data_IF_417528634387
#
_entry.id   IF_417528634387
#
_cell.length_a   1.000
_cell.length_b   1.000
_cell.length_c   1.000
_cell.angle_alpha   90.00
_cell.angle_beta   90.00
_cell.angle_gamma   90.00
#
_symmetry.space_group_name_H-M   'P 1'
#
loop_
_entity.id
_entity.type
_entity.pdbx_description
1 polymer ?
#
# COMPACT_ATOMS: atom_id res chain seq x y z
N UNK A 1 53.26 4.78 37.14
CA UNK A 1 54.32 3.62 37.06
C UNK A 1 53.94 2.69 36.03
N UNK A 2 54.64 1.61 35.30
CA UNK A 2 55.15 2.56 34.11
C UNK A 2 54.17 1.36 32.63
N UNK A 3 54.09 2.80 31.87
CA UNK A 3 54.93 3.12 30.50
C UNK A 3 54.96 1.68 29.51
N UNK A 4 54.58 1.82 28.32
CA UNK A 4 55.36 1.80 26.74
C UNK A 4 54.74 2.13 25.53
N UNK A 5 55.05 3.44 25.27
CA UNK A 5 54.82 4.12 23.83
C UNK A 5 56.00 4.01 22.84
N UNK A 6 55.35 4.20 21.51
CA UNK A 6 55.69 3.81 20.27
C UNK A 6 57.54 3.82 19.74
N UNK A 7 57.81 3.03 19.04
CA UNK A 7 59.30 3.58 18.42
C UNK A 7 58.43 4.35 16.85
N UNK A 8 59.29 5.53 16.92
CA UNK A 8 60.25 6.46 15.91
C UNK A 8 60.09 6.22 14.96
N UNK A 9 59.83 7.52 13.57
CA UNK A 9 60.54 8.60 13.29
C UNK A 9 61.87 7.72 12.51
N UNK A 10 61.87 8.55 10.99
CA UNK A 10 62.19 9.46 10.62
C UNK A 10 62.69 9.59 8.91
N UNK A 11 61.91 10.78 8.34
CA UNK A 11 62.79 11.13 6.76
C UNK A 11 63.94 11.58 6.98
N UNK A 12 64.21 12.34 5.30
CA UNK A 12 63.94 11.96 4.23
C UNK A 12 65.88 12.57 3.94
N UNK A 13 65.79 11.87 2.67
CA UNK A 13 66.71 12.81 1.27
C UNK A 13 66.70 12.88 0.24
N UNK A 14 67.21 13.81 -0.60
CA UNK A 14 67.41 14.71 -1.77
C UNK A 14 68.03 13.90 -2.94
N UNK A 15 68.05 13.47 -4.13
CA UNK A 15 68.71 14.01 -5.34
C UNK A 15 68.20 14.43 -6.42
N UNK A 16 69.01 15.43 -7.31
CA UNK A 16 68.89 16.32 -8.24
C UNK A 16 69.91 15.45 -9.25
N UNK A 17 69.49 15.06 -10.52
CA UNK A 17 70.52 15.28 -11.29
C UNK A 17 69.75 16.36 -12.96
N UNK A 18 70.56 16.90 -13.73
CA UNK A 18 70.24 17.57 -14.71
C UNK A 18 69.91 17.52 -15.98
N UNK A 19 69.17 18.15 -16.61
CA UNK A 19 69.25 18.58 -18.09
C UNK A 19 69.55 17.56 -19.01
N UNK A 20 69.01 17.72 -20.28
CA UNK A 20 69.14 17.62 -21.72
C UNK A 20 68.01 17.81 -22.14
N UNK A 21 67.82 19.33 -23.39
CA UNK A 21 67.37 20.11 -24.38
C UNK A 21 67.04 19.03 -25.34
N UNK A 22 65.84 18.78 -25.93
CA UNK A 22 65.32 18.52 -27.20
C UNK A 22 64.41 19.36 -27.54
N UNK A 23 63.73 20.94 -28.02
CA UNK A 23 63.74 20.92 -29.41
C UNK A 23 62.10 20.97 -29.73
N UNK A 24 61.60 22.06 -30.46
CA UNK A 24 60.10 22.80 -30.74
C UNK A 24 59.57 21.58 -31.50
N UNK A 25 57.86 21.72 -31.19
CA UNK A 25 57.28 21.28 -32.32
C UNK A 25 56.10 22.02 -31.54
N UNK A 26 55.46 23.43 -32.06
CA UNK A 26 54.09 23.65 -31.92
C UNK A 26 52.94 22.66 -32.80
N UNK A 27 52.11 21.78 -32.08
CA UNK A 27 51.04 21.17 -33.02
C UNK A 27 49.74 21.84 -31.96
N UNK A 28 48.91 22.52 -32.93
CA UNK A 28 47.37 22.60 -32.27
C UNK A 28 46.46 21.35 -32.02
N UNK A 29 46.49 20.96 -30.49
CA UNK A 29 45.67 20.60 -29.44
C UNK A 29 45.34 21.02 -28.41
N UNK A 30 44.27 21.73 -27.95
CA UNK A 30 43.12 21.00 -27.85
C UNK A 30 42.28 22.09 -27.63
N UNK A 31 40.68 22.33 -28.63
CA UNK A 31 39.64 23.16 -28.48
C UNK A 31 38.57 22.06 -29.07
N UNK A 32 38.75 21.05 -29.25
CA UNK A 32 37.00 20.07 -29.81
C UNK A 32 37.38 18.76 -28.37
N UNK A 33 38.19 18.64 -27.75
CA UNK A 33 38.13 17.85 -27.14
C UNK A 33 37.02 18.37 -25.34
N UNK A 34 36.95 19.74 -25.47
CA UNK A 34 36.41 20.05 -24.37
C UNK A 34 34.39 20.03 -25.04
N UNK A 35 34.73 20.61 -26.26
CA UNK A 35 33.12 20.56 -26.76
C UNK A 35 32.58 18.96 -26.99
N UNK A 36 33.50 18.11 -27.37
CA UNK A 36 33.08 16.40 -27.07
C UNK A 36 32.71 15.98 -25.09
N UNK A 37 33.23 16.61 -24.76
CA UNK A 37 33.35 16.40 -23.35
C UNK A 37 32.15 16.86 -22.84
N UNK A 38 31.66 18.23 -22.96
CA UNK A 38 30.17 18.71 -22.68
C UNK A 38 29.00 17.99 -23.21
N UNK A 39 29.07 17.39 -24.83
CA UNK A 39 28.19 17.04 -25.42
C UNK A 39 27.92 15.75 -24.56
N UNK A 40 29.06 15.23 -24.22
CA UNK A 40 28.74 13.91 -23.72
C UNK A 40 27.96 14.28 -22.01
N UNK A 41 28.76 15.39 -21.12
CA UNK A 41 28.44 15.73 -19.98
C UNK A 41 26.70 16.05 -20.05
N UNK A 42 26.57 16.75 -20.94
CA UNK A 42 25.12 17.19 -21.57
C UNK A 42 23.98 15.70 -22.43
N UNK A 43 24.85 14.81 -22.45
CA UNK A 43 23.93 13.99 -22.83
C UNK A 43 23.70 12.99 -22.09
N UNK A 44 24.79 12.60 -20.68
CA UNK A 44 24.96 11.35 -19.88
C UNK A 44 23.42 12.32 -18.96
N UNK A 45 23.78 13.44 -18.39
CA UNK A 45 23.25 14.13 -17.60
C UNK A 45 21.34 14.06 -17.90
N UNK A 46 20.92 14.08 -19.64
CA UNK A 46 19.66 14.46 -20.33
C UNK A 46 19.36 12.95 -19.68
N UNK A 47 20.16 11.60 -20.45
CA UNK A 47 19.75 10.53 -19.99
C UNK A 47 19.21 9.87 -18.66
N UNK A 48 20.19 10.65 -17.74
CA UNK A 48 19.73 10.27 -16.29
C UNK A 48 18.93 11.25 -15.98
N UNK A 49 18.39 12.51 -16.52
CA UNK A 49 17.18 12.86 -16.17
C UNK A 49 15.89 12.55 -16.63
N UNK A 50 16.17 11.79 -17.60
CA UNK A 50 14.61 10.94 -18.18
C UNK A 50 14.52 9.45 -17.56
N UNK A 51 15.44 8.50 -17.38
CA UNK A 51 16.04 7.75 -15.96
C UNK A 51 14.90 7.88 -15.25
N UNK A 52 15.29 9.40 -14.55
CA UNK A 52 15.10 9.51 -12.85
C UNK A 52 13.27 9.78 -13.32
N UNK A 53 13.18 10.65 -14.07
CA UNK A 53 11.62 10.99 -14.52
C UNK A 53 11.06 9.61 -14.22
N UNK A 54 11.57 8.56 -15.14
CA UNK A 54 10.65 6.86 -15.47
C UNK A 54 10.05 6.51 -14.64
N UNK A 55 11.29 6.50 -13.23
CA UNK A 55 11.43 5.63 -12.39
C UNK A 55 10.25 6.13 -11.36
N UNK A 56 10.45 7.81 -11.37
CA UNK A 56 9.65 8.71 -10.52
C UNK A 56 8.31 8.70 -10.89
N UNK A 57 7.79 8.51 -12.10
CA UNK A 57 6.90 7.84 -12.08
C UNK A 57 6.33 6.67 -12.03
N UNK A 58 6.95 5.89 -12.12
CA UNK A 58 6.64 4.31 -11.63
C UNK A 58 6.61 4.30 -9.94
N UNK A 59 7.24 5.06 -9.28
CA UNK A 59 7.44 5.18 -8.06
C UNK A 59 5.92 5.89 -7.47
N UNK A 60 5.58 6.74 -8.09
CA UNK A 60 4.19 7.36 -7.88
C UNK A 60 3.05 6.42 -8.57
N UNK A 61 3.03 5.59 -8.95
CA UNK A 61 2.10 4.28 -9.19
C UNK A 61 2.50 3.10 -8.34
N UNK A 62 3.32 3.04 -7.96
CA UNK A 62 3.54 2.15 -6.87
C UNK A 62 2.65 1.98 -5.55
N UNK A 63 2.07 3.25 -5.41
CA UNK A 63 0.89 3.04 -4.35
C UNK A 63 0.20 3.89 -4.54
N UNK A 64 -1.01 3.36 -4.67
CA UNK A 64 -2.14 4.30 -4.61
C UNK A 64 -2.57 4.88 -3.44
N UNK A 65 -3.25 5.79 -2.87
CA UNK A 65 -3.45 6.21 -1.97
C UNK A 65 -4.97 5.46 -1.11
N UNK A 66 -5.17 4.48 -0.63
CA UNK A 66 -6.38 3.91 -0.61
C UNK A 66 -8.13 5.38 -0.06
N UNK A 67 -8.66 4.85 -0.43
CA UNK A 67 -9.90 5.74 -0.58
C UNK A 67 -10.31 6.34 1.13
N UNK A 68 -11.03 7.49 1.27
CA UNK A 68 -11.03 7.85 2.36
C UNK A 68 -12.10 7.18 3.43
N UNK A 69 -13.00 6.41 2.95
CA UNK A 69 -14.17 5.45 3.69
C UNK A 69 -13.20 4.07 3.98
N UNK A 70 -12.29 3.36 3.06
CA UNK A 70 -11.85 2.33 3.64
C UNK A 70 -10.58 2.65 4.54
N UNK A 71 -9.87 4.51 4.65
CA UNK A 71 -9.45 4.34 5.86
C UNK A 71 -10.39 4.23 7.31
N UNK A 72 -11.35 5.14 6.74
CA UNK A 72 -12.09 5.36 8.30
C UNK A 72 -12.27 3.78 8.86
N UNK A 73 -13.12 2.73 8.02
CA UNK A 73 -13.40 1.67 8.27
C UNK A 73 -12.51 0.66 8.56
N UNK A 74 -11.28 0.78 8.14
CA UNK A 74 -9.91 -0.19 8.48
C UNK A 74 -9.69 0.59 9.89
N UNK A 75 -9.47 1.54 10.04
CA UNK A 75 -9.55 1.73 11.93
C UNK A 75 -10.60 1.79 12.68
N UNK A 76 -11.75 1.78 12.47
CA UNK A 76 -12.40 1.01 13.33
C UNK A 76 -12.45 -0.48 13.55
N UNK A 77 -12.08 -1.31 12.44
CA UNK A 77 -11.61 -2.79 12.91
C UNK A 77 -10.71 -2.44 13.51
N UNK A 78 -9.35 -2.22 13.15
CA UNK A 78 -8.14 -1.99 13.93
C UNK A 78 -8.36 -1.23 15.74
N UNK A 79 -9.22 -0.54 15.60
CA UNK A 79 -9.88 -0.25 17.44
C UNK A 79 -10.59 -2.08 17.98
N UNK A 80 -11.49 -2.05 16.71
CA UNK A 80 -12.31 -3.41 17.54
C UNK A 80 -11.32 -4.74 17.94
N UNK A 81 -10.44 -4.82 17.32
CA UNK A 81 -9.16 -5.82 17.40
C UNK A 81 -8.02 -5.79 18.45
N UNK A 82 -7.73 -4.07 18.53
CA UNK A 82 -7.22 -4.28 19.48
C UNK A 82 -8.08 -4.12 21.06
N UNK A 83 -9.31 -3.70 21.22
CA UNK A 83 -9.75 -4.41 22.11
C UNK A 83 -10.45 -5.45 22.24
N UNK A 84 -10.61 -6.43 21.50
CA UNK A 84 -10.85 -7.91 21.36
C UNK A 84 -9.43 -8.02 22.13
N UNK A 85 -8.01 -8.03 21.50
CA UNK A 85 -6.87 -8.60 22.07
C UNK A 85 -6.41 -8.26 23.54
N UNK A 86 -6.95 -6.94 24.17
CA UNK A 86 -6.72 -6.39 25.48
C UNK A 86 -7.69 -7.15 26.21
N UNK A 87 -8.89 -7.28 25.64
CA UNK A 87 -10.18 -8.74 26.49
C UNK A 87 -9.48 -9.51 26.75
N UNK A 88 -9.21 -10.07 25.67
CA UNK A 88 -8.42 -11.54 25.34
C UNK A 88 -7.01 -12.05 26.43
N UNK A 89 -6.11 -10.74 26.41
CA UNK A 89 -5.06 -10.81 27.39
C UNK A 89 -5.19 -11.16 28.97
N UNK A 90 -6.60 -9.80 28.82
CA UNK A 90 -7.06 -9.76 30.22
C UNK A 90 -7.44 -10.99 31.13
N UNK A 91 -8.69 -11.68 30.39
CA UNK A 91 -9.47 -12.69 30.49
C UNK A 91 -8.74 -14.01 30.28
N UNK A 92 -8.14 -14.49 29.74
CA UNK A 92 -7.23 -15.68 29.13
C UNK A 92 -6.00 -15.41 29.33
N UNK A 93 -5.40 -14.34 29.58
CA UNK A 93 -3.99 -14.48 29.43
C UNK A 93 -3.02 -14.85 28.39
N UNK A 94 -3.59 -14.37 27.09
CA UNK A 94 -3.16 -14.55 25.99
C UNK A 94 -3.80 -13.50 25.06
N UNK A 95 -2.86 -13.25 24.14
CA UNK A 95 -3.56 -12.49 23.17
C UNK A 95 -4.08 -13.22 21.81
N UNK A 96 -5.41 -13.32 21.11
CA UNK A 96 -5.64 -13.78 19.91
C UNK A 96 -4.97 -13.49 18.76
N UNK A 97 -4.29 -12.28 18.24
CA UNK A 97 -3.63 -11.93 17.04
C UNK A 97 -1.83 -12.23 17.33
N UNK A 98 -1.77 -12.37 18.63
CA UNK A 98 -0.38 -12.83 17.80
C UNK A 98 0.35 -13.80 17.92
N UNK A 99 -0.36 -14.63 16.46
CA UNK A 99 0.30 -15.82 16.36
C UNK A 99 1.48 -16.51 16.09
N UNK A 100 2.72 -14.95 16.03
CA UNK A 100 4.70 -15.31 16.30
C UNK A 100 4.86 -15.68 17.58
N UNK A 101 4.56 -14.88 18.64
CA UNK A 101 3.99 -15.52 20.29
C UNK A 101 3.37 -16.86 20.29
N UNK A 102 2.34 -17.16 19.92
CA UNK A 102 1.26 -18.61 19.94
C UNK A 102 2.57 -19.81 19.61
N UNK A 103 3.11 -19.12 18.48
CA UNK A 103 3.94 -20.36 17.23
C UNK A 103 4.87 -20.62 18.25
N UNK A 104 5.97 -19.55 18.30
CA UNK A 104 7.21 -20.08 19.46
C UNK A 104 6.72 -20.84 21.03
N UNK A 105 5.31 -20.21 21.45
CA UNK A 105 5.09 -20.97 22.77
C UNK A 105 4.49 -22.53 22.77
N UNK A 106 3.79 -22.81 21.49
CA UNK A 106 3.91 -23.52 21.18
C UNK A 106 5.19 -24.51 20.67
N UNK A 107 6.00 -24.10 20.03
CA UNK A 107 7.77 -25.11 19.78
C UNK A 107 7.99 -25.33 21.14
N UNK A 108 8.25 -24.07 22.77
CA UNK A 108 8.87 -24.04 23.39
C UNK A 108 7.82 -25.45 24.20
N UNK A 109 6.20 -25.48 24.40
CA UNK A 109 5.58 -26.46 24.88
C UNK A 109 5.95 -27.70 24.49
N UNK A 110 6.34 -27.81 23.40
CA UNK A 110 6.28 -29.32 22.72
C UNK A 110 8.25 -29.69 23.06
N UNK A 111 8.79 -28.57 23.16
CA UNK A 111 10.02 -29.10 23.74
C UNK A 111 9.97 -30.24 25.39
N UNK A 112 8.74 -29.23 26.28
CA UNK A 112 9.22 -29.10 27.60
C UNK A 112 8.05 -30.40 28.03
N UNK A 113 7.58 -30.98 26.97
CA UNK A 113 6.57 -32.03 26.93
C UNK A 113 6.45 -32.98 28.35
N UNK A 114 7.47 -33.46 29.11
CA UNK A 114 8.14 -33.74 30.50
C UNK A 114 7.55 -33.18 31.29
N UNK A 115 7.31 -32.02 31.41
CA UNK A 115 6.98 -31.12 32.76
C UNK A 115 5.36 -31.24 32.78
N UNK A 116 4.81 -31.68 34.20
CA UNK A 116 3.04 -31.20 34.22
C UNK A 116 2.76 -30.19 33.67
N UNK A 117 1.66 -30.50 32.92
CA UNK A 117 0.74 -29.21 32.29
C UNK A 117 1.12 -29.12 30.89
N UNK A 118 2.70 -29.81 30.61
CA UNK A 118 3.10 -29.39 29.24
C UNK A 118 2.51 -30.21 27.62
N UNK A 119 1.37 -30.92 28.05
CA UNK A 119 0.42 -31.01 27.41
C UNK A 119 -1.10 -30.48 26.95
N UNK A 120 -1.35 -29.54 28.04
CA UNK A 120 -2.55 -28.82 28.16
C UNK A 120 -2.08 -27.29 27.18
N UNK A 121 -0.51 -26.82 27.29
CA UNK A 121 -0.01 -25.71 27.01
C UNK A 121 0.05 -25.90 25.53
N UNK A 122 0.24 -27.30 25.13
CA UNK A 122 0.33 -27.58 23.93
C UNK A 122 -1.17 -27.62 22.77
N UNK A 123 -1.70 -28.19 23.67
CA UNK A 123 -2.93 -28.29 22.72
C UNK A 123 -3.46 -26.77 22.83
N UNK A 124 -3.40 -26.03 24.26
CA UNK A 124 -3.97 -24.69 23.77
C UNK A 124 -3.32 -23.64 22.66
N UNK A 125 -1.89 -23.62 22.45
CA UNK A 125 -1.26 -22.97 21.34
C UNK A 125 -1.23 -23.42 20.19
N UNK A 126 -1.52 -24.98 20.04
CA UNK A 126 -1.83 -25.42 19.22
C UNK A 126 -3.34 -25.27 18.25
N UNK A 127 -4.42 -25.22 19.52
CA UNK A 127 -5.56 -24.94 19.03
C UNK A 127 -6.29 -23.37 19.20
N UNK A 128 -5.16 -22.20 19.83
CA UNK A 128 -5.27 -21.19 19.04
C UNK A 128 -4.94 -20.73 17.66
N UNK A 129 -3.79 -21.44 17.08
CA UNK A 129 -3.21 -21.65 15.92
C UNK A 129 -4.00 -21.83 14.84
N UNK A 130 -4.82 -23.42 15.43
CA UNK A 130 -5.72 -23.75 14.16
C UNK A 130 -7.21 -22.70 14.22
N UNK A 131 -7.46 -22.53 15.15
CA UNK A 131 -8.79 -21.59 15.01
C UNK A 131 -8.63 -19.84 14.25
N UNK A 132 -7.42 -19.34 14.57
CA UNK A 132 -7.18 -18.34 13.42
C UNK A 132 -7.08 -18.80 12.50
N UNK A 133 -6.34 -20.10 12.09
CA UNK A 133 -6.53 -20.51 10.51
C UNK A 133 -7.71 -20.67 9.82
N UNK A 134 -8.87 -21.46 10.32
CA UNK A 134 -9.90 -21.76 10.31
C UNK A 134 -10.45 -20.92 10.29
N UNK A 135 -10.43 -19.31 10.90
CA UNK A 135 -11.02 -18.45 10.55
C UNK A 135 -10.87 -17.65 9.61
N UNK A 136 -9.08 -17.36 9.49
CA UNK A 136 -8.81 -16.89 7.90
C UNK A 136 -9.43 -17.75 6.11
N UNK A 137 -9.31 -19.09 6.73
CA UNK A 137 -9.77 -19.78 5.61
C UNK A 137 -11.53 -19.77 5.14
N UNK A 138 -12.43 -19.45 6.47
CA UNK A 138 -13.79 -19.37 6.57
C UNK A 138 -13.79 -17.87 5.71
N UNK A 139 -12.94 -17.00 5.78
CA UNK A 139 -13.08 -15.71 4.79
C UNK A 139 -12.70 -15.64 3.28
N UNK A 140 -11.97 -16.91 2.99
CA UNK A 140 -11.61 -17.11 1.67
C UNK A 140 -12.68 -18.07 1.13
N UNK A 141 -13.42 -18.50 2.04
CA UNK A 141 -14.56 -19.26 1.78
C UNK A 141 -15.46 -18.33 1.31
N UNK A 142 -15.62 -17.39 1.96
CA UNK A 142 -16.48 -16.38 2.07
C UNK A 142 -16.93 -14.90 1.05
N UNK A 143 -15.52 -15.01 0.59
CA UNK A 143 -15.02 -13.89 -0.60
C UNK A 143 -13.66 -14.38 -1.09
N UNK A 144 -14.58 -15.23 -2.02
CA UNK A 144 -13.87 -15.66 -3.44
C UNK A 144 -12.80 -14.72 -4.21
N UNK A 145 -11.87 -15.02 -4.08
CA UNK A 145 -10.70 -14.03 -4.81
C UNK A 145 -10.52 -14.63 -6.23
N UNK A 146 -11.41 -13.75 -7.25
CA UNK A 146 -11.68 -14.18 -8.70
C UNK A 146 -11.56 -11.94 -9.04
N UNK A 147 -10.63 -12.12 -10.58
CA UNK A 147 -10.48 -10.97 -10.94
C UNK A 147 -11.64 -10.44 -11.48
N UNK A 148 -13.28 -11.00 -11.24
CA UNK A 148 -14.43 -10.51 -12.09
C UNK A 148 -15.04 -9.62 -11.00
N UNK A 149 -14.58 -8.41 -11.22
CA UNK A 149 -15.45 -6.80 -10.64
C UNK A 149 -16.52 -7.03 -11.81
N UNK A 150 -17.78 -7.87 -11.73
CA UNK A 150 -19.03 -7.48 -12.15
C UNK A 150 -19.49 -7.17 -11.28
N UNK A 151 -20.17 -5.91 -10.61
CA UNK A 151 -21.66 -5.75 -10.16
C UNK A 151 -21.39 -5.86 -8.33
N UNK A 152 -20.76 -5.81 -7.96
CA UNK A 152 -21.15 -5.92 -6.01
C UNK A 152 -21.02 -7.19 -5.27
N UNK A 153 -20.84 -8.03 -5.39
CA UNK A 153 -20.93 -9.90 -5.14
C UNK A 153 -19.65 -9.72 -3.87
N UNK A 154 -19.51 -8.58 -3.07
CA UNK A 154 -18.42 -8.71 -1.68
C UNK A 154 -19.23 -9.11 -0.60
N UNK A 155 -19.15 -10.80 0.02
CA UNK A 155 -20.08 -11.16 1.35
C UNK A 155 -19.34 -10.36 2.27
N UNK A 156 -18.55 -8.91 2.15
CA UNK A 156 -18.22 -8.57 3.62
C UNK A 156 -18.62 -8.75 4.43
N UNK A 157 -20.05 -7.97 4.89
CA UNK A 157 -21.49 -7.73 5.46
C UNK A 157 -21.51 -9.09 5.96
N UNK A 158 -21.60 -10.52 4.84
CA UNK A 158 -21.72 -11.81 5.56
C UNK A 158 -20.06 -12.19 6.95
N UNK A 159 -19.52 -11.75 6.46
CA UNK A 159 -18.11 -11.97 7.03
C UNK A 159 -18.32 -10.96 8.29
N UNK A 160 -18.69 -9.80 8.56
CA UNK A 160 -18.68 -9.15 9.77
C UNK A 160 -19.60 -9.50 10.52
N UNK A 161 -21.07 -10.31 10.07
CA UNK A 161 -21.85 -10.79 10.95
C UNK A 161 -21.44 -12.61 11.21
N UNK A 162 -20.42 -12.92 10.38
CA UNK A 162 -19.79 -13.98 10.88
C UNK A 162 -19.19 -13.60 12.29
N UNK A 163 -18.01 -12.61 12.07
CA UNK A 163 -17.35 -12.24 13.02
C UNK A 163 -18.17 -11.95 14.70
N UNK A 164 -18.77 -10.93 14.11
CA UNK A 164 -19.66 -10.78 15.44
C UNK A 164 -20.39 -12.26 16.02
N UNK A 165 -20.96 -13.20 15.31
CA UNK A 165 -21.05 -14.25 15.86
C UNK A 165 -20.32 -15.37 16.43
N UNK A 166 -19.08 -15.27 16.19
CA UNK A 166 -18.12 -15.67 17.04
C UNK A 166 -17.56 -14.74 18.05
N UNK A 167 -18.05 -13.13 18.12
CA UNK A 167 -17.33 -12.93 19.29
C UNK A 167 -18.42 -13.09 20.79
N UNK A 168 -20.10 -12.92 19.79
CA UNK A 168 -20.86 -13.70 20.58
C UNK A 168 -20.78 -15.05 21.60
N UNK A 169 -20.31 -16.04 20.62
CA UNK A 169 -20.14 -17.06 21.35
C UNK A 169 -19.20 -17.01 22.07
N UNK A 170 -17.82 -16.54 22.04
CA UNK A 170 -16.64 -15.82 22.90
C UNK A 170 -17.21 -15.55 24.61
N UNK A 171 -18.08 -14.56 24.29
CA UNK A 171 -18.73 -14.18 25.45
C UNK A 171 -19.28 -14.87 26.49
N UNK A 172 -20.27 -15.51 25.53
CA UNK A 172 -21.60 -16.56 25.96
C UNK A 172 -21.31 -18.35 26.35
N UNK A 173 -20.33 -18.50 25.78
CA UNK A 173 -20.09 -20.02 26.04
C UNK A 173 -19.79 -20.59 27.72
N UNK A 174 -20.18 -21.17 27.85
CA UNK A 174 -19.88 -21.15 29.71
C UNK A 174 -18.84 -22.17 30.34
N UNK A 175 -18.24 -23.29 28.51
CA UNK A 175 -17.06 -23.39 29.12
C UNK A 175 -15.52 -22.81 28.68
N UNK A 176 -15.60 -22.01 29.83
CA UNK A 176 -14.18 -21.05 29.29
C UNK A 176 -12.94 -21.02 28.85
N UNK A 177 -12.53 -22.69 28.78
CA UNK A 177 -10.96 -23.20 28.35
C UNK A 177 -11.27 -23.30 26.77
N UNK A 178 -12.55 -22.89 26.08
CA UNK A 178 -12.80 -22.97 24.83
C UNK A 178 -13.06 -21.23 24.44
N UNK A 179 -13.68 -20.69 24.91
CA UNK A 179 -14.05 -19.15 24.29
C UNK A 179 -12.45 -18.52 23.62
N UNK A 180 -11.47 -18.93 23.87
CA UNK A 180 -10.07 -18.00 23.91
C UNK A 180 -9.87 -18.64 22.04
N UNK A 181 -10.68 -19.54 21.92
CA UNK A 181 -10.49 -20.57 20.27
C UNK A 181 -11.25 -19.76 19.26
N UNK A 182 -12.51 -19.65 19.85
CA UNK A 182 -13.70 -18.29 18.93
C UNK A 182 -13.03 -16.86 19.06
N UNK A 183 -12.68 -16.41 19.91
CA UNK A 183 -11.75 -15.61 19.62
C UNK A 183 -10.94 -14.73 18.46
N UNK A 184 -9.95 -16.17 18.71
CA UNK A 184 -8.91 -16.48 17.96
C UNK A 184 -9.31 -16.52 16.17
N UNK A 185 -10.58 -17.18 16.00
CA UNK A 185 -11.10 -17.41 14.69
C UNK A 185 -11.92 -16.86 14.49
N UNK A 186 -12.50 -15.44 15.44
CA UNK A 186 -12.98 -14.26 14.64
C UNK A 186 -11.78 -13.08 14.37
N UNK A 187 -10.59 -13.32 14.78
CA UNK A 187 -9.42 -12.60 14.89
C UNK A 187 -9.11 -13.02 13.52
N UNK A 188 -8.93 -14.20 13.34
CA UNK A 188 -8.30 -14.47 11.76
C UNK A 188 -9.11 -14.30 10.74
N UNK A 189 -10.54 -14.60 10.93
CA UNK A 189 -11.24 -14.22 9.85
C UNK A 189 -11.86 -12.41 9.94
N UNK A 190 -11.56 -11.50 10.68
CA UNK A 190 -11.11 -10.33 10.53
C UNK A 190 -9.71 -9.88 9.58
N UNK A 191 -8.64 -10.64 10.00
CA UNK A 191 -7.92 -10.29 8.88
C UNK A 191 -7.65 -10.67 8.22
N UNK A 192 -7.88 -11.77 7.81
CA UNK A 192 -8.21 -12.29 6.10
C UNK A 192 -8.94 -11.38 5.30
N UNK A 193 -9.94 -10.74 5.67
CA UNK A 193 -11.19 -9.69 5.45
C UNK A 193 -10.56 -8.84 4.79
N UNK A 194 -9.62 -8.12 6.30
CA UNK A 194 -8.88 -6.36 5.66
C UNK A 194 -8.01 -6.86 4.96
N UNK A 195 -6.94 -7.97 4.96
CA UNK A 195 -6.11 -8.25 3.76
C UNK A 195 -7.01 -8.53 1.90
N UNK A 196 -8.30 -9.05 1.98
CA UNK A 196 -9.09 -9.09 0.89
C UNK A 196 -9.68 -7.67 0.73
N UNK A 197 -9.94 -6.90 1.41
CA UNK A 197 -10.31 -5.82 1.49
C UNK A 197 -9.90 -4.07 1.04
N UNK A 198 -8.60 -4.10 1.68
CA UNK A 198 -7.50 -3.39 1.71
C UNK A 198 -6.20 -3.49 1.00
N UNK A 199 -6.20 -4.93 0.40
CA UNK A 199 -4.95 -5.27 -0.12
C UNK A 199 -3.97 -5.30 0.74
N UNK A 200 -2.79 -6.20 0.51
CA UNK A 200 -1.79 -6.28 1.47
C UNK A 200 -1.22 -5.59 2.35
N UNK A 201 -0.91 -4.32 1.93
CA UNK A 201 -0.57 -3.30 3.11
C UNK A 201 -1.28 -3.05 4.06
N UNK A 202 -2.73 -3.18 4.49
CA UNK A 202 -3.32 -2.79 5.73
C UNK A 202 -3.81 -4.54 6.55
N UNK A 203 -3.14 -4.55 7.62
CA UNK A 203 -3.46 -5.39 8.35
C UNK A 203 -3.94 -5.16 9.69
N UNK A 204 -4.94 -5.20 10.38
CA UNK A 204 -5.25 -4.18 11.52
C UNK A 204 -4.47 -5.25 12.71
N UNK A 205 -4.32 -6.22 13.03
CA UNK A 205 -3.37 -6.62 13.83
C UNK A 205 -2.00 -7.12 13.70
N UNK A 206 -1.31 -7.19 12.54
CA UNK A 206 0.18 -6.89 12.51
C UNK A 206 0.89 -6.09 12.92
N UNK A 207 0.63 -5.82 14.01
CA UNK A 207 1.68 -4.75 14.78
C UNK A 207 3.09 -4.77 14.67
N UNK A 208 3.28 -5.75 14.45
CA UNK A 208 4.92 -5.93 15.05
C UNK A 208 5.33 -5.65 12.84
N UNK A 209 4.98 -6.04 11.92
CA UNK A 209 5.00 -5.20 10.58
C UNK A 209 4.88 -3.88 10.16
N UNK A 210 3.48 -3.39 10.85
CA UNK A 210 3.14 -2.39 10.78
C UNK A 210 4.02 -1.03 11.80
N UNK A 211 4.68 -1.38 12.45
CA UNK A 211 5.40 -0.30 13.66
C UNK A 211 7.05 -0.53 12.81
N UNK A 212 7.24 -1.75 12.03
CA UNK A 212 8.44 -1.97 10.91
C UNK A 212 8.28 -1.40 9.47
N UNK A 213 7.12 -1.04 9.09
CA UNK A 213 7.12 -0.09 7.89
C UNK A 213 6.94 1.07 8.35
N UNK A 214 6.42 1.48 9.47
CA UNK A 214 6.43 3.09 9.73
C UNK A 214 8.10 3.29 10.03
N UNK A 215 8.84 2.23 10.73
CA UNK A 215 10.11 2.56 11.13
C UNK A 215 10.86 2.79 9.76
N UNK A 216 10.56 2.12 8.74
CA UNK A 216 11.46 1.85 7.89
C UNK A 216 11.46 3.65 6.77
N UNK A 217 10.08 3.54 6.46
CA UNK A 217 9.20 4.27 5.96
C UNK A 217 10.02 5.81 6.07
N UNK A 218 9.46 6.17 7.92
CA UNK A 218 9.99 7.54 8.34
C UNK A 218 11.54 7.74 8.32
N UNK A 219 12.07 6.79 8.50
CA UNK A 219 14.01 6.58 7.93
C UNK A 219 13.85 7.05 6.89
N UNK A 220 13.58 6.67 5.68
CA UNK A 220 13.64 7.32 4.37
C UNK A 220 13.28 8.65 4.32
N UNK A 221 12.13 9.01 4.79
CA UNK A 221 11.76 9.91 4.57
C UNK A 221 12.60 11.20 5.52
N UNK A 222 13.04 11.28 6.27
CA UNK A 222 13.81 11.88 7.40
C UNK A 222 15.28 11.97 6.78
N UNK A 223 15.94 10.71 5.83
CA UNK A 223 17.02 10.84 5.27
C UNK A 223 17.05 12.04 4.18
N UNK A 224 15.72 11.32 3.41
CA UNK A 224 15.91 12.30 2.10
C UNK A 224 15.50 14.11 2.68
N UNK A 225 14.73 14.21 3.90
CA UNK A 225 15.00 15.68 4.38
C UNK A 225 16.52 16.40 4.88
N UNK A 226 17.14 14.95 5.39
CA UNK A 226 18.06 15.32 6.05
C UNK A 226 19.03 15.97 5.14
N UNK A 227 19.25 15.00 3.90
CA UNK A 227 20.47 15.31 2.79
C UNK A 227 19.47 17.17 2.41
N UNK A 228 18.47 17.39 2.46
CA UNK A 228 18.31 18.57 1.70
C UNK A 228 18.86 19.62 2.73
N UNK A 229 18.82 19.67 4.01
CA UNK A 229 18.84 20.22 4.66
C UNK A 229 20.67 20.86 4.84
N UNK A 230 21.32 19.62 4.83
CA UNK A 230 22.64 19.53 5.17
C UNK A 230 23.38 19.74 3.40
N UNK A 231 22.62 19.45 2.43
CA UNK A 231 23.52 19.90 1.23
C UNK A 231 22.86 21.11 0.64
N UNK A 232 22.07 21.69 1.36
CA UNK A 232 21.28 23.18 0.96
C UNK A 232 20.85 22.95 -0.73
N UNK A 233 20.02 21.94 -1.32
CA UNK A 233 20.08 21.63 -2.32
C UNK A 233 18.19 21.22 -2.61
N UNK A 234 18.33 21.96 -3.65
CA UNK A 234 16.45 21.42 -4.13
C UNK A 234 16.41 20.39 -4.36
N UNK A 235 15.41 19.14 -4.11
CA UNK A 235 15.26 17.67 -3.92
C UNK A 235 14.71 17.38 -5.44
N UNK A 236 15.70 16.29 -6.01
CA UNK A 236 15.31 15.71 -7.28
C UNK A 236 14.13 15.43 -7.55
N UNK A 237 14.06 15.06 -8.98
CA UNK A 237 12.53 14.64 -8.96
C UNK A 237 11.91 13.65 -8.51
N UNK A 238 12.98 12.37 -8.39
CA UNK A 238 13.10 11.13 -7.70
C UNK A 238 12.47 11.06 -6.12
N UNK A 239 13.72 11.92 -5.63
CA UNK A 239 13.35 12.00 -4.18
C UNK A 239 11.93 12.87 -3.56
N UNK A 240 11.34 13.40 -4.67
CA UNK A 240 10.30 13.82 -3.84
C UNK A 240 9.36 13.32 -4.36
N UNK A 241 9.06 12.11 -5.47
CA UNK A 241 8.41 10.65 -5.88
C UNK A 241 8.53 9.71 -4.70
N UNK A 242 9.75 9.90 -4.20
CA UNK A 242 9.96 8.89 -2.75
C UNK A 242 8.88 9.02 -1.74
N UNK A 243 9.39 10.53 -1.49
CA UNK A 243 8.90 11.47 -0.13
C UNK A 243 7.55 11.02 -0.37
N UNK A 244 6.83 11.34 -1.36
CA UNK A 244 5.74 11.57 -1.70
C UNK A 244 4.41 9.73 -1.12
N UNK A 245 5.23 8.93 -1.83
CA UNK A 245 4.54 7.47 -1.25
C UNK A 245 5.08 7.38 -0.28
N UNK A 246 6.28 7.34 0.51
CA UNK A 246 6.03 7.10 1.80
C UNK A 246 5.39 7.83 2.52
N UNK A 247 5.20 9.57 2.57
CA UNK A 247 4.27 10.00 3.50
C UNK A 247 3.10 9.49 3.28
N UNK A 248 2.35 8.92 1.76
CA UNK A 248 0.73 8.45 1.58
C UNK A 248 1.11 7.11 2.28
N UNK A 249 2.22 6.25 2.54
CA UNK A 249 2.08 4.88 3.01
C UNK A 249 1.93 5.39 4.79
N UNK A 250 2.88 6.61 5.44
CA UNK A 250 2.72 6.36 6.58
C UNK A 250 1.03 7.01 7.23
N UNK A 251 0.47 7.90 6.49
CA UNK A 251 -0.78 8.26 6.23
C UNK A 251 -1.38 7.18 6.44
N UNK A 252 -1.42 5.90 6.40
CA UNK A 252 -2.24 4.75 6.77
C UNK A 252 -1.81 3.96 7.66
N UNK A 253 -0.64 3.85 7.72
CA UNK A 253 0.20 3.02 8.78
C UNK A 253 0.04 3.26 10.21
N UNK A 254 0.01 4.97 10.25
CA UNK A 254 -0.03 5.31 11.59
C UNK A 254 -1.16 5.37 12.23
N UNK A 255 -2.56 6.17 11.79
CA UNK A 255 -3.69 5.92 12.15
C UNK A 255 -4.39 4.38 12.50
N UNK A 256 -3.37 3.55 11.19
CA UNK A 256 -4.11 2.11 11.82
C UNK A 256 -3.27 1.23 13.17
N UNK A 257 -2.77 2.03 13.50
CA UNK A 257 -1.09 1.73 14.88
C UNK A 257 -2.03 1.84 15.64
N UNK A 258 -2.49 3.03 15.88
CA UNK A 258 -2.74 4.30 16.80
C UNK A 258 -4.53 3.82 16.96
N UNK A 259 -5.04 3.53 16.21
CA UNK A 259 -6.53 2.97 16.76
C UNK A 259 -6.46 1.56 17.05
N UNK A 260 -5.28 0.74 16.54
CA UNK A 260 -5.11 -0.38 17.13
C UNK A 260 -5.51 -0.39 18.92
N UNK A 261 -3.89 0.33 19.20
CA UNK A 261 -3.64 0.89 20.78
C UNK A 261 -4.51 1.51 21.19
N UNK A 262 -5.40 2.62 20.81
CA UNK A 262 -6.40 2.89 21.36
C UNK A 262 -7.75 1.75 21.44
N UNK A 263 -8.13 0.65 20.54
CA UNK A 263 -8.49 -0.18 20.99
C UNK A 263 -8.28 -0.99 22.50
N UNK A 264 -7.21 -1.22 22.48
CA UNK A 264 -6.56 -1.86 23.72
C UNK A 264 -6.49 -0.80 24.78
N UNK A 265 -6.57 0.46 24.86
CA UNK A 265 -7.02 0.90 25.90
C UNK A 265 -8.50 1.21 26.29
N UNK A 266 -9.40 0.81 25.36
CA UNK A 266 -10.81 0.56 25.39
C UNK A 266 -11.02 -0.45 26.32
N UNK A 267 -10.46 -1.70 25.78
CA UNK A 267 -10.44 -2.74 25.99
C UNK A 267 -10.23 -3.35 27.58
N UNK A 268 -9.05 -2.50 27.72
CA UNK A 268 -8.82 -2.31 29.05
C UNK A 268 -9.87 -1.54 30.12
N UNK A 269 -10.15 -1.02 29.54
CA UNK A 269 -11.22 0.23 30.48
C UNK A 269 -12.97 -0.45 30.19
N UNK A 270 -13.20 -1.62 29.16
CA UNK A 270 -14.31 -1.85 29.66
C UNK A 270 -14.18 -3.63 30.05
N UNK A 271 -12.86 -4.34 30.06
CA UNK A 271 -13.00 -5.41 31.06
C UNK A 271 -12.71 -5.26 32.38
N UNK A 272 -12.95 -4.13 32.90
CA UNK A 272 -13.08 -3.82 34.06
C UNK A 272 -14.70 -3.25 35.13
N UNK A 273 -15.21 -3.37 34.02
CA UNK A 273 -16.91 -3.01 34.18
C UNK A 273 -17.28 -4.45 33.41
N UNK A 274 -17.54 -5.29 32.77
CA UNK A 274 -17.67 -6.05 32.07
C UNK A 274 -17.15 -6.91 31.94
N UNK A 275 -16.04 -7.42 31.97
CA UNK A 275 -15.45 -8.66 32.32
C UNK A 275 -15.28 -9.59 30.82
N UNK A 276 -16.13 -10.64 31.03
CA UNK A 276 -16.71 -11.41 29.34
C UNK A 276 -17.14 -10.92 28.89
N UNK A 277 -18.51 -9.92 28.99
CA UNK A 277 -19.00 -9.39 28.17
C UNK A 277 -18.55 -8.02 27.59
N UNK A 278 -17.11 -7.72 28.04
CA UNK A 278 -16.59 -6.82 27.02
C UNK A 278 -16.52 -7.10 25.15
N UNK A 279 -16.64 -8.18 25.03
CA UNK A 279 -16.85 -8.77 23.66
C UNK A 279 -17.67 -9.20 22.86
N UNK A 280 -18.99 -8.03 24.02
CA UNK A 280 -20.02 -7.99 23.16
C UNK A 280 -20.30 -6.60 22.47
N UNK A 281 -19.18 -5.65 22.88
CA UNK A 281 -19.01 -4.19 22.00
C UNK A 281 -18.67 -4.12 20.99
N UNK A 282 -17.44 -5.20 20.42
CA UNK A 282 -16.91 -5.18 19.51
C UNK A 282 -17.74 -6.14 18.24
N UNK A 283 -18.77 -6.96 19.38
CA UNK A 283 -19.83 -8.01 18.36
C UNK A 283 -21.05 -6.95 18.00
N UNK A 284 -21.06 -6.67 18.58
CA UNK A 284 -22.10 -5.41 17.97
C UNK A 284 -22.16 -4.29 16.99
N UNK A 285 -20.59 -3.57 17.05
CA UNK A 285 -20.31 -2.80 16.21
C UNK A 285 -20.34 -3.41 14.56
N UNK A 286 -19.71 -4.30 14.97
CA UNK A 286 -19.24 -5.12 13.92
C UNK A 286 -20.45 -6.25 13.42
N UNK A 287 -21.42 -6.30 13.87
CA UNK A 287 -22.37 -6.86 13.57
C UNK A 287 -23.27 -5.67 12.88
N UNK A 288 -23.48 -4.76 13.54
CA UNK A 288 -24.08 -3.52 13.32
C UNK A 288 -23.41 -3.00 12.10
N UNK A 289 -22.17 -2.95 11.62
CA UNK A 289 -21.89 -2.39 10.15
C UNK A 289 -21.79 -3.65 9.06
N UNK A 290 -21.99 -5.14 9.76
CA UNK A 290 -22.33 -6.20 8.27
C UNK A 290 -23.50 -6.21 8.44
N UNK A 291 -25.06 -5.89 9.04
CA UNK A 291 -26.27 -5.52 8.68
C UNK A 291 -26.03 -4.17 7.95
N UNK A 292 -25.72 -3.67 8.08
CA UNK A 292 -26.14 -2.13 7.62
C UNK A 292 -25.72 -2.34 6.20
N UNK A 293 -24.22 -2.66 6.12
CA UNK A 293 -23.27 -2.50 4.53
C UNK A 293 -24.33 -3.93 3.87
N UNK A 294 -24.91 -5.49 4.48
CA UNK A 294 -25.93 -5.96 3.70
C UNK A 294 -27.09 -5.46 2.86
N UNK A 295 -27.68 -4.41 4.03
CA UNK A 295 -29.03 -3.50 3.63
C UNK A 295 -28.53 -2.67 2.24
N UNK A 296 -27.83 -1.77 2.75
CA UNK A 296 -27.40 -0.62 1.77
C UNK A 296 -26.59 -1.23 0.69
N UNK A 297 -26.29 -2.38 0.77
CA UNK A 297 -25.35 -3.20 -0.86
C UNK A 297 -25.64 -2.51 -1.76
N UNK A 298 -27.46 -2.74 -2.11
CA UNK A 298 -28.18 -2.37 -3.18
C UNK A 298 -27.71 -0.22 -3.74
N UNK A 299 -28.00 0.19 -2.68
CA UNK A 299 -27.73 1.69 -2.77
C UNK A 299 -26.02 1.97 -3.18
N UNK A 300 -25.26 1.34 -2.02
CA UNK A 300 -24.29 1.34 -2.30
C UNK A 300 -23.22 0.88 -3.66
N UNK A 301 -23.98 -0.18 -3.96
CA UNK A 301 -23.80 -0.03 -5.24
C UNK A 301 -23.87 0.60 -6.99
N UNK A 302 -25.07 1.51 -6.42
CA UNK A 302 -25.30 2.52 -7.79
C UNK A 302 -24.39 3.81 -7.25
N UNK A 303 -23.83 4.02 -6.26
CA UNK A 303 -22.70 4.86 -5.64
C UNK A 303 -21.54 4.53 -6.26
N UNK A 304 -21.33 3.08 -6.30
CA UNK A 304 -19.72 2.60 -6.36
C UNK A 304 -19.96 2.13 -7.98
N UNK A 305 -20.69 1.71 -8.97
CA UNK A 305 -20.84 2.27 -9.95
C UNK A 305 -20.87 3.47 -11.15
N UNK A 306 -21.43 4.66 -10.14
CA UNK A 306 -20.97 5.98 -10.75
C UNK A 306 -19.55 6.60 -10.33
N UNK A 307 -18.94 5.85 -9.11
CA UNK A 307 -17.67 6.23 -9.18
C UNK A 307 -16.43 5.25 -10.08
N UNK A 308 -17.08 4.32 -10.10
CA UNK A 308 -15.92 3.60 -11.04
C UNK A 308 -16.36 3.66 -12.32
N UNK A 309 -17.36 4.30 -12.85
CA UNK A 309 -17.58 4.99 -14.35
C UNK A 309 -16.79 5.84 -13.94
N UNK A 310 -16.89 6.77 -13.39
CA UNK A 310 -15.98 8.22 -13.06
C UNK A 310 -14.56 8.33 -13.25
N UNK A 311 -14.25 7.36 -12.41
CA UNK A 311 -12.67 6.80 -12.50
C UNK A 311 -12.28 5.98 -13.78
N UNK A 312 -13.04 5.42 -14.20
CA UNK A 312 -12.90 4.85 -15.28
C UNK A 312 -12.76 6.06 -16.99
N UNK A 313 -13.78 6.88 -16.64
CA UNK A 313 -14.19 7.90 -17.78
C UNK A 313 -12.55 8.96 -17.88
N UNK A 314 -12.10 9.29 -16.52
CA UNK A 314 -10.72 9.97 -16.40
C UNK A 314 -9.74 9.41 -16.78
N UNK A 315 -9.61 7.81 -16.32
CA UNK A 315 -8.02 6.80 -16.47
C UNK A 315 -8.24 6.63 -18.20
N UNK A 316 -9.59 6.70 -19.10
CA UNK A 316 -9.87 6.84 -20.62
C UNK A 316 -8.82 8.13 -20.78
N UNK A 317 -10.09 9.56 -20.32
CA UNK A 317 -9.48 10.54 -20.66
C UNK A 317 -8.00 10.66 -20.86
N UNK A 318 -7.10 10.26 -19.33
CA UNK A 318 -5.30 10.32 -19.83
C UNK A 318 -4.99 9.61 -20.79
N UNK A 319 -5.76 8.31 -20.82
CA UNK A 319 -4.90 7.21 -22.38
C UNK A 319 -5.35 8.31 -23.35
N UNK A 320 -6.28 8.91 -23.91
CA UNK A 320 -6.57 9.13 -25.10
C UNK A 320 -5.20 11.08 -25.01
N UNK A 321 -5.22 11.51 -23.95
CA UNK A 321 -3.60 12.41 -24.07
C UNK A 321 -2.58 11.79 -23.92
N UNK A 322 -2.68 10.96 -23.75
CA UNK A 322 -1.08 10.21 -24.16
C UNK A 322 -1.11 9.42 -25.63
N UNK A 323 -2.18 9.07 -25.52
CA UNK A 323 -2.14 8.37 -27.51
C UNK A 323 -2.00 9.80 -28.51
N UNK A 324 -2.44 10.45 -28.01
CA UNK A 324 -2.53 12.18 -29.16
C UNK A 324 -1.13 12.37 -28.79
N UNK A 325 -0.40 12.43 -27.73
CA UNK A 325 0.96 13.04 -27.76
C UNK A 325 2.00 12.16 -28.47
N UNK A 326 1.60 10.84 -28.13
CA UNK A 326 2.62 9.89 -29.05
C UNK A 326 2.74 10.00 -30.21
N UNK A 327 1.16 10.24 -30.72
CA UNK A 327 0.70 10.40 -32.21
C UNK A 327 1.15 11.77 -32.51
N UNK A 328 1.27 12.50 -32.01
CA UNK A 328 1.61 14.30 -32.28
C UNK A 328 3.53 14.00 -32.41
N UNK A 329 4.40 13.20 -31.93
CA UNK A 329 5.56 13.38 -31.67
C UNK A 329 5.89 12.18 -33.14
N UNK A 330 5.30 11.06 -33.31
CA UNK A 330 4.96 10.92 -34.14
C UNK A 330 4.97 11.17 -36.13
N UNK A 331 4.04 11.68 -35.84
CA UNK A 331 4.04 13.05 -36.96
C UNK A 331 4.70 13.75 -37.21
N UNK A 332 5.54 14.38 -36.00
CA UNK A 332 7.16 15.23 -35.81
C UNK A 332 7.96 14.78 -36.55
N UNK A 333 8.07 13.10 -36.49
CA UNK A 333 9.36 12.25 -36.44
C UNK A 333 9.16 12.28 -38.34
N UNK A 334 7.82 11.61 -38.78
CA UNK A 334 7.63 11.43 -39.79
C UNK A 334 7.73 12.60 -40.87
N UNK A 335 7.56 13.97 -40.41
CA UNK A 335 7.88 15.35 -40.46
C UNK A 335 9.31 15.47 -40.91
N UNK A 336 10.13 15.10 -39.93
CA UNK A 336 11.73 15.47 -39.90
C UNK A 336 12.51 14.58 -40.87
N UNK A 337 11.95 14.07 -41.52
CA UNK A 337 12.30 12.65 -42.44
C UNK A 337 13.44 13.47 -43.10
N UNK A 338 14.72 13.21 -43.24
CA UNK A 338 15.27 13.46 -44.91
C UNK A 338 15.46 12.41 -45.50
N UNK A 339 15.21 12.82 -46.75
CA UNK A 339 15.97 11.91 -47.94
C UNK A 339 17.08 10.69 -47.82
N UNK A 340 17.08 9.93 -46.65
CA UNK A 340 18.68 9.81 -46.99
C UNK A 340 17.96 8.70 -45.95
N UNK A 341 18.24 7.40 -46.45
CA UNK A 341 17.97 5.90 -45.56
C UNK A 341 19.58 6.03 -44.97
N UNK A 342 19.27 5.12 -43.69
CA UNK A 342 19.71 3.94 -43.45
C UNK A 342 19.63 3.05 -41.90
N UNK A 343 18.89 3.87 -40.92
CA UNK A 343 18.21 3.36 -40.18
C UNK A 343 17.07 3.87 -39.77
N UNK A 344 15.72 3.47 -40.19
CA UNK A 344 14.47 3.29 -39.82
C UNK A 344 14.12 2.64 -38.50
N UNK A 345 13.76 3.39 -37.62
CA UNK A 345 13.32 2.46 -36.48
C UNK A 345 11.76 1.83 -36.91
N UNK A 346 11.46 1.19 -36.02
CA UNK A 346 10.49 0.32 -36.45
C UNK A 346 8.95 1.05 -35.87
N UNK A 347 8.87 1.69 -37.23
CA UNK A 347 7.43 2.41 -37.38
C UNK A 347 6.12 1.67 -37.39
N UNK A 348 6.50 0.61 -38.54
CA UNK A 348 5.26 -0.73 -38.43
C UNK A 348 4.84 -1.55 -37.36
N UNK A 349 5.61 -1.65 -36.20
CA UNK A 349 5.66 -2.00 -35.16
C UNK A 349 5.01 -1.22 -34.00
N UNK A 350 5.58 -0.18 -33.84
CA UNK A 350 4.54 1.08 -33.21
C UNK A 350 3.67 1.31 -33.60
N UNK A 351 3.03 1.66 -34.65
CA UNK A 351 1.80 1.71 -35.32
C UNK A 351 0.89 0.46 -34.96
N UNK A 352 1.17 -1.09 -35.03
CA UNK A 352 0.77 -1.67 -34.33
C UNK A 352 0.57 -1.96 -33.19
N UNK A 353 1.51 -1.02 -31.94
CA UNK A 353 1.14 -1.10 -30.90
C UNK A 353 0.38 0.02 -30.43
N UNK A 354 0.12 1.53 -31.52
CA UNK A 354 -0.69 2.21 -31.07
C UNK A 354 -2.12 1.46 -31.33
N UNK A 355 -2.08 0.84 -32.75
CA UNK A 355 -3.80 0.06 -33.27
C UNK A 355 -4.00 -0.61 -31.83
N UNK A 356 -3.53 -1.52 -31.21
CA UNK A 356 -3.95 -2.37 -30.44
C UNK A 356 -3.83 -1.69 -29.11
N UNK A 357 -3.24 -0.59 -28.50
CA UNK A 357 -3.84 0.48 -28.08
C UNK A 357 -5.47 1.34 -28.20
N UNK A 358 -5.63 1.57 -28.98
CA UNK A 358 -6.82 2.33 -29.46
C UNK A 358 -7.66 1.03 -29.17
N UNK A 359 -7.88 -0.37 -30.15
CA UNK A 359 -8.65 -1.53 -29.87
C UNK A 359 -9.18 -1.48 -28.42
N UNK A 360 -7.83 -1.61 -27.44
CA UNK A 360 -8.10 -1.96 -25.72
C UNK A 360 -9.26 -0.67 -25.36
N UNK A 361 -8.60 0.59 -26.00
CA UNK A 361 -9.50 1.72 -25.35
C UNK A 361 -11.26 1.58 -25.69
N UNK A 362 -11.48 1.03 -27.07
CA UNK A 362 -12.66 0.95 -27.38
C UNK A 362 -13.44 -0.31 -26.76
N UNK A 363 -12.53 -1.39 -26.26
CA UNK A 363 -13.09 -2.23 -24.99
C UNK A 363 -13.49 -1.71 -24.21
N UNK A 364 -12.45 -0.90 -23.33
CA UNK A 364 -13.13 -0.29 -22.27
C UNK A 364 -14.10 0.62 -22.28
N UNK A 365 -14.06 1.07 -22.79
CA UNK A 365 -15.66 2.36 -23.45
C UNK A 365 -17.04 1.70 -23.70
N UNK A 366 -17.02 0.55 -24.19
CA UNK A 366 -17.80 -0.12 -24.67
C UNK A 366 -18.08 -0.86 -23.01
N UNK A 367 -17.18 -1.07 -22.34
CA UNK A 367 -17.63 -1.86 -20.61
C UNK A 367 -18.03 -0.85 -19.94
N UNK A 368 -17.91 0.70 -20.36
CA UNK A 368 -18.64 1.95 -19.66
C UNK A 368 -19.56 1.61 -19.90
N UNK A 369 -19.80 2.06 -20.93
CA UNK A 369 -21.64 2.05 -21.74
C UNK A 369 -22.44 0.97 -21.43
N UNK A 370 -21.85 -0.28 -21.22
CA UNK A 370 -22.60 -1.97 -21.21
C UNK A 370 -22.46 -1.14 -19.48
N UNK A 371 -21.67 -0.92 -18.43
CA UNK A 371 -22.61 -0.46 -17.39
C UNK A 371 -23.62 0.71 -17.11
N UNK A 372 -23.39 1.69 -18.19
CA UNK A 372 -24.30 2.86 -18.46
C UNK A 372 -25.58 2.28 -18.34
N UNK A 373 -25.78 1.42 -19.34
CA UNK A 373 -27.03 0.78 -20.04
C UNK A 373 -28.13 -0.24 -19.30
N UNK A 374 -26.71 -0.62 -18.28
CA UNK A 374 -27.36 -1.54 -17.06
C UNK A 374 -28.35 -0.68 -15.88
N UNK A 375 -28.46 0.58 -16.10
CA UNK A 375 -29.50 1.70 -15.36
C UNK A 375 -30.61 1.38 -15.70
N UNK A 376 -31.88 0.55 -14.83
CA UNK A 376 -33.40 0.46 -15.19
C UNK A 376 -33.90 2.27 -15.24
N UNK A 377 -34.36 2.79 -17.19
CA UNK A 377 -34.79 3.38 -17.55
C UNK A 377 -35.38 4.63 -16.03
N UNK A 378 -34.63 5.56 -15.39
CA UNK A 378 -35.07 6.55 -14.57
C UNK A 378 -35.97 7.51 -16.27
N UNK A 379 -36.80 7.51 -15.66
CA UNK A 379 -37.77 8.45 -16.22
C UNK A 379 -37.89 9.83 -16.06
N UNK A 380 -37.80 10.52 -17.31
CA UNK A 380 -36.85 11.88 -17.41
C UNK A 380 -37.36 13.08 -16.11
N UNK A 381 -37.00 12.78 -15.08
CA UNK A 381 -37.85 13.93 -13.90
C UNK A 381 -37.10 15.09 -14.73
N UNK A 382 -38.51 16.01 -15.14
CA UNK A 382 -38.23 17.74 -15.59
C UNK A 382 -37.05 18.91 -14.86
N UNK A 383 -35.94 18.98 -15.66
CA UNK A 383 -35.43 19.99 -15.24
C UNK A 383 -36.58 21.40 -14.81
N UNK A 384 -35.58 22.13 -13.96
CA UNK A 384 -36.15 23.57 -13.46
C UNK A 384 -35.57 24.20 -14.54
N UNK A 385 -35.87 24.94 -15.41
CA UNK A 385 -35.39 25.95 -16.26
C UNK A 385 -34.65 27.09 -15.58
N UNK A 386 -33.58 27.28 -16.30
CA UNK A 386 -32.60 28.57 -15.47
C UNK A 386 -33.49 29.88 -16.03
N UNK A 387 -33.84 30.63 -14.69
CA UNK A 387 -34.40 32.14 -15.15
C UNK A 387 -33.03 33.04 -14.99
N UNK A 388 -32.60 33.35 -15.87
CA UNK A 388 -31.85 34.87 -16.45
C UNK A 388 -32.69 35.62 -15.31
N UNK A 389 -32.04 36.43 -14.66
CA UNK A 389 -32.24 37.55 -14.24
C UNK A 389 -31.22 38.51 -14.75
N UNK A 390 -31.17 39.77 -15.42
CA UNK A 390 -30.71 40.49 -15.62
C UNK A 390 -30.62 41.76 -15.02
N UNK A 391 -29.36 42.68 -14.73
CA UNK A 391 -30.07 43.67 -14.06
C UNK A 391 -31.14 44.70 -14.49
N UNK A 392 -31.67 45.59 -13.63
CA UNK A 392 -31.85 47.42 -13.85
C UNK A 392 -31.96 47.75 -12.60
N UNK A 393 -31.24 49.20 -12.47
CA UNK A 393 -31.29 49.81 -11.12
C UNK A 393 -31.17 49.68 -9.57
#
# INVERSE_FOLDING_TARGET
MPMLQPSSARDPEMQQVSLEENDETESEEDSSTDEDSNVIEYTVSEMLHEENLETAIATRKSFNSPELWMLVFGNVLAVMAGLVDAVSLFVFGLTTTNMTGATAGLGISIHDLNYEGGIDKVRQMALLVTFFTVGAFLCGLIIPGGKVHFGGKSFYGTALIAESILLIITSQIPEREVAPYFAAMSAGLQNAMCSMHFGAVVRTTHVTGTLTDIGSTSGRAAMILLRRVWRRRKLGVLETAELEVDARKLKVLVPLFTSFFFGCYLGACLHKEMSYNAFLVPAAVTGTAGVVYTFMRETLKKAFQSYEVDRLNEDVGEMNSMLDRSRRALEQLIRRRPESGEDAPDVESLDEQIRNMVERMHEVEHVIEEMCKSEPAQSPAQHPRARHHTAHF
#
